data_IF_398568244274
#
_entry.id   IF_398568244274
#
_cell.length_a   1.000
_cell.length_b   1.000
_cell.length_c   1.000
_cell.angle_alpha   90.00
_cell.angle_beta   90.00
_cell.angle_gamma   90.00
#
_symmetry.space_group_name_H-M   'P 1'
#
loop_
_entity.id
_entity.type
_entity.pdbx_description
1 polymer ?
#
# COMPACT_ATOMS: atom_id res chain seq x y z
N UNK A 1 18.40 -9.90 16.54
CA UNK A 1 17.99 -8.90 16.77
C UNK A 1 17.94 -8.19 17.78
N UNK A 2 17.67 -7.11 17.61
CA UNK A 2 17.89 -6.23 19.09
C UNK A 2 16.49 -5.89 19.51
N UNK A 3 16.19 -6.01 20.77
CA UNK A 3 14.77 -5.88 21.03
C UNK A 3 15.23 -4.02 21.97
N UNK A 4 14.40 -2.78 21.66
CA UNK A 4 14.09 -1.99 22.30
C UNK A 4 13.16 -1.78 22.82
N UNK A 5 13.06 -1.65 23.64
CA UNK A 5 11.66 -1.84 24.79
C UNK A 5 11.11 -0.30 24.40
N UNK A 6 9.72 -0.26 23.95
CA UNK A 6 9.31 1.28 24.27
C UNK A 6 9.43 2.64 22.67
N UNK A 7 10.17 1.47 22.26
CA UNK A 7 10.99 2.47 20.83
C UNK A 7 10.53 2.07 19.61
N UNK A 8 9.90 2.56 18.62
CA UNK A 8 9.99 2.82 17.34
C UNK A 8 11.19 2.61 16.64
N UNK A 9 11.23 1.55 15.42
CA UNK A 9 12.27 1.66 14.24
C UNK A 9 12.93 2.67 13.93
N UNK A 10 11.80 3.94 13.59
CA UNK A 10 12.25 4.78 12.46
C UNK A 10 13.28 5.66 12.78
N UNK A 11 13.80 5.37 13.91
CA UNK A 11 15.30 6.17 13.94
C UNK A 11 16.62 5.28 13.22
N UNK A 12 16.61 4.12 12.76
CA UNK A 12 17.51 3.04 12.36
C UNK A 12 17.83 3.86 10.49
N UNK A 13 18.82 3.55 10.23
CA UNK A 13 19.10 3.73 8.83
C UNK A 13 18.84 2.65 8.33
N UNK A 14 18.10 2.84 7.32
CA UNK A 14 17.01 1.58 6.20
C UNK A 14 17.15 2.26 4.88
N UNK A 15 17.21 1.26 3.73
CA UNK A 15 16.41 1.66 2.33
C UNK A 15 15.68 1.81 2.28
N UNK A 16 14.49 0.72 2.85
CA UNK A 16 13.16 0.46 2.72
C UNK A 16 12.65 0.33 4.40
N UNK A 17 11.37 1.27 4.34
CA UNK A 17 10.72 1.25 5.47
C UNK A 17 9.60 0.44 5.41
N UNK A 18 9.14 -0.70 6.52
CA UNK A 18 7.68 -1.06 6.21
C UNK A 18 7.07 -1.15 7.87
N UNK A 19 6.11 -0.07 7.34
CA UNK A 19 5.12 0.12 8.78
C UNK A 19 3.89 -1.08 8.53
N UNK A 20 4.14 -1.79 9.53
CA UNK A 20 2.86 -3.04 9.41
C UNK A 20 2.40 -2.89 10.79
N UNK A 21 2.42 -2.45 11.78
CA UNK A 21 2.10 -2.55 12.87
C UNK A 21 0.39 -2.18 13.22
N UNK A 22 0.42 -0.72 13.28
CA UNK A 22 -1.18 -0.09 13.29
C UNK A 22 -1.08 1.23 13.11
N UNK A 23 -2.34 1.93 13.22
CA UNK A 23 -2.72 3.01 12.56
C UNK A 23 -1.36 4.29 13.16
N UNK A 24 -1.46 5.41 12.73
CA UNK A 24 -0.98 6.19 12.87
C UNK A 24 0.64 6.08 13.76
N UNK A 25 1.07 5.18 13.39
CA UNK A 25 2.37 4.41 14.29
C UNK A 25 3.61 5.25 13.75
N UNK A 26 3.74 5.77 12.72
CA UNK A 26 4.48 6.74 11.74
C UNK A 26 4.51 7.79 11.56
N UNK A 27 5.09 9.19 12.57
CA UNK A 27 4.77 10.28 12.96
C UNK A 27 5.65 11.34 12.00
N UNK A 28 5.22 12.44 11.98
CA UNK A 28 5.68 13.22 10.39
C UNK A 28 7.80 13.84 11.32
N UNK A 29 7.33 13.49 12.62
CA UNK A 29 9.19 13.45 12.80
C UNK A 29 9.81 12.37 12.61
N UNK A 30 9.14 10.86 12.72
CA UNK A 30 9.60 10.01 12.36
C UNK A 30 9.94 9.79 10.69
N UNK A 31 9.03 10.60 10.03
CA UNK A 31 9.17 10.52 8.73
C UNK A 31 10.84 11.19 8.60
N UNK A 32 10.60 12.26 8.67
CA UNK A 32 11.99 13.33 8.69
C UNK A 32 13.51 12.96 8.95
N UNK A 33 13.00 11.76 9.77
CA UNK A 33 14.84 11.08 10.36
C UNK A 33 14.75 10.28 9.21
N UNK A 34 13.67 9.21 8.95
CA UNK A 34 13.86 8.17 7.70
C UNK A 34 14.45 9.36 6.38
N UNK A 35 14.03 9.81 6.18
CA UNK A 35 14.42 11.05 5.12
C UNK A 35 15.86 11.03 5.31
N UNK A 36 16.10 11.54 6.37
CA UNK A 36 17.29 12.43 6.47
C UNK A 36 18.42 10.73 6.52
N UNK A 37 18.20 9.76 6.86
CA UNK A 37 18.77 8.26 6.99
C UNK A 37 19.04 8.07 5.69
N UNK A 38 18.47 8.54 4.63
CA UNK A 38 18.05 8.31 3.25
C UNK A 38 17.63 6.95 2.51
N UNK A 39 16.03 7.03 3.54
CA UNK A 39 14.89 6.29 3.18
C UNK A 39 14.79 6.10 1.39
N UNK A 40 14.95 5.23 0.78
CA UNK A 40 14.32 5.18 -0.78
C UNK A 40 12.86 4.97 -0.85
N UNK A 41 12.25 3.95 -0.13
CA UNK A 41 11.07 3.98 -0.03
C UNK A 41 10.72 3.58 1.15
N UNK A 42 8.77 3.47 1.08
CA UNK A 42 8.22 3.38 2.48
C UNK A 42 6.91 3.14 1.94
N UNK A 43 6.58 1.71 2.24
CA UNK A 43 5.37 0.51 1.75
C UNK A 43 4.25 0.60 2.83
N UNK A 44 3.45 1.06 3.40
CA UNK A 44 2.31 0.88 4.04
C UNK A 44 1.82 -0.76 4.10
N UNK A 45 2.19 -1.88 4.89
CA UNK A 45 1.63 -2.74 5.23
C UNK A 45 0.50 -2.94 6.05
N UNK A 46 0.30 -1.96 7.00
CA UNK A 46 -0.66 -1.57 7.73
C UNK A 46 -2.05 -0.62 7.56
N UNK A 47 -3.15 -0.82 8.08
CA UNK A 47 -4.12 0.12 7.70
C UNK A 47 -3.59 1.93 8.08
N UNK A 48 -3.40 2.63 7.26
CA UNK A 48 -3.02 4.05 7.40
C UNK A 48 -1.80 4.18 8.88
N UNK A 49 -0.60 3.06 8.50
CA UNK A 49 0.24 3.64 9.54
C UNK A 49 1.06 4.93 9.70
N UNK A 50 1.29 5.27 8.61
CA UNK A 50 1.63 6.98 8.67
C UNK A 50 0.64 7.93 8.94
N UNK A 51 0.68 9.06 9.68
CA UNK A 51 0.07 10.13 9.06
C UNK A 51 -0.09 10.88 8.17
N UNK A 52 -0.89 11.66 8.41
CA UNK A 52 -1.12 12.52 6.68
C UNK A 52 -0.03 13.07 6.37
N UNK A 53 0.87 13.77 7.83
CA UNK A 53 1.58 15.00 7.61
C UNK A 53 2.92 14.14 6.91
N UNK A 54 2.97 12.77 7.77
CA UNK A 54 4.03 11.82 7.04
C UNK A 54 4.51 11.58 5.95
N UNK A 55 3.09 11.25 5.25
CA UNK A 55 2.98 11.09 3.79
C UNK A 55 2.95 12.13 3.07
N UNK A 56 2.92 13.42 3.46
CA UNK A 56 3.11 14.30 2.51
C UNK A 56 4.87 15.07 2.57
N UNK A 57 5.98 14.41 4.01
CA UNK A 57 6.93 14.63 4.08
C UNK A 57 8.07 13.61 3.22
N UNK A 58 7.09 12.45 3.03
CA UNK A 58 7.96 11.47 2.18
C UNK A 58 7.91 11.99 0.61
N UNK A 59 6.71 12.73 0.37
CA UNK A 59 6.29 12.72 -1.09
C UNK A 59 7.41 13.91 -1.99
N UNK A 60 7.13 15.15 -0.44
CA UNK A 60 8.07 16.63 -0.51
C UNK A 60 9.44 16.28 -1.21
N UNK A 61 9.87 15.18 -0.36
CA UNK A 61 11.39 14.63 -0.44
C UNK A 61 11.50 13.74 -1.73
N UNK A 62 10.86 13.01 -2.59
CA UNK A 62 10.69 12.34 -3.36
C UNK A 62 10.78 11.01 -3.54
N UNK A 63 10.60 10.39 -2.14
CA UNK A 63 10.69 9.17 -1.66
C UNK A 63 9.63 8.08 -2.11
N UNK A 64 9.67 7.22 -2.76
CA UNK A 64 8.84 6.47 -2.77
C UNK A 64 7.64 6.00 -1.88
N UNK A 65 6.65 6.24 -2.26
CA UNK A 65 5.95 6.30 -0.88
C UNK A 65 4.30 5.23 -1.20
N UNK A 66 4.27 4.09 -1.01
CA UNK A 66 3.27 3.21 -1.21
C UNK A 66 1.76 3.30 -0.37
N UNK A 67 0.75 4.35 -0.64
CA UNK A 67 0.07 4.39 0.53
C UNK A 67 -0.83 2.62 0.88
N UNK A 68 -1.04 2.62 2.19
CA UNK A 68 -1.65 1.15 2.39
C UNK A 68 -2.84 0.30 1.73
N UNK A 69 -3.91 1.52 1.08
CA UNK A 69 -4.92 1.21 0.58
C UNK A 69 -4.43 0.27 -0.90
N UNK A 70 -3.49 0.55 -1.12
CA UNK A 70 -3.21 -0.38 -2.55
C UNK A 70 -1.57 -1.35 -1.92
N UNK A 71 -0.78 -1.09 -1.33
CA UNK A 71 0.01 -1.69 -0.82
C UNK A 71 -0.37 -3.30 0.28
N UNK A 72 -1.58 -2.98 0.90
CA UNK A 72 -1.76 -3.88 1.88
C UNK A 72 -2.58 -4.79 1.27
N UNK A 73 -2.88 -4.34 0.29
CA UNK A 73 -4.40 -5.14 -0.50
C UNK A 73 -3.81 -6.78 -0.38
N UNK A 74 -2.56 -7.30 -0.63
CA UNK A 74 -2.53 -8.32 -0.11
C UNK A 74 -3.30 -9.79 1.11
N UNK A 75 -3.16 -8.87 2.21
CA UNK A 75 -3.92 -9.55 3.00
C UNK A 75 -5.51 -9.92 2.61
N UNK A 76 -5.95 -8.93 2.17
CA UNK A 76 -7.59 -9.17 1.90
C UNK A 76 -7.76 -9.80 0.08
N UNK A 77 -6.51 -9.72 -0.19
CA UNK A 77 -6.52 -10.46 -1.76
C UNK A 77 -6.50 -11.96 -1.58
N UNK A 78 -5.73 -12.11 -0.57
CA UNK A 78 -5.97 -14.03 0.30
C UNK A 78 -7.00 -14.36 0.94
N UNK A 79 -7.61 -13.45 1.13
CA UNK A 79 -8.85 -13.96 1.88
C UNK A 79 -10.08 -14.43 1.40
N UNK A 80 -9.79 -13.11 -0.31
CA UNK A 80 -11.12 -13.35 -1.29
C UNK A 80 -10.54 -15.01 -2.04
N UNK A 81 -9.02 -15.27 -2.28
CA UNK A 81 -8.77 -16.64 -2.98
C UNK A 81 -9.23 -17.72 -1.79
N UNK A 82 -9.34 -17.43 -0.51
CA UNK A 82 -9.61 -18.43 0.44
C UNK A 82 -11.19 -18.31 0.43
N UNK A 83 -11.62 -17.76 0.36
CA UNK A 83 -13.16 -17.58 -0.06
C UNK A 83 -13.52 -18.44 -1.33
N UNK A 84 -12.63 -18.29 -2.16
CA UNK A 84 -13.00 -19.06 -3.50
C UNK A 84 -12.88 -20.28 -3.45
N UNK A 85 -11.70 -20.32 -2.73
CA UNK A 85 -11.31 -22.00 -3.02
C UNK A 85 -12.30 -22.28 -2.21
N UNK A 86 -13.10 -22.21 -0.89
CA UNK A 86 -14.22 -22.96 0.09
C UNK A 86 -15.32 -22.99 -0.83
N UNK A 87 -15.63 -22.11 -1.67
CA UNK A 87 -16.85 -21.89 -2.35
C UNK A 87 -16.57 -22.92 -3.41
N UNK A 88 -15.28 -23.24 -3.96
CA UNK A 88 -15.38 -23.96 -5.27
C UNK A 88 -15.62 -25.80 -4.37
N UNK A 89 -15.24 -25.60 -3.24
CA UNK A 89 -14.64 -27.08 -2.59
C UNK A 89 -13.70 -27.61 -2.94
N UNK A 90 -12.36 -26.87 -3.50
CA UNK A 90 -11.40 -26.99 -4.15
C UNK A 90 -10.37 -27.21 -3.20
N UNK A 91 -8.61 -27.52 -3.37
CA UNK A 91 -7.72 -27.55 -2.66
C UNK A 91 -6.48 -27.32 -3.62
N UNK A 92 -6.10 -25.84 -3.20
CA UNK A 92 -4.97 -25.47 -4.16
C UNK A 92 -3.85 -26.00 -3.29
N UNK A 93 -2.90 -26.09 -4.23
CA UNK A 93 -1.63 -25.86 -3.70
C UNK A 93 -0.68 -24.36 -3.36
N UNK A 94 0.41 -24.68 -2.13
CA UNK A 94 0.46 -23.04 -1.76
C UNK A 94 1.03 -22.50 -2.84
N UNK A 95 2.08 -22.90 -3.67
CA UNK A 95 2.21 -22.31 -5.02
C UNK A 95 1.60 -21.40 -6.03
N UNK A 96 0.15 -22.12 -6.22
CA UNK A 96 -1.12 -21.84 -6.79
C UNK A 96 -1.03 -20.51 -6.65
N UNK A 97 -1.34 -20.15 -5.14
CA UNK A 97 -2.29 -19.29 -4.20
C UNK A 97 -0.95 -18.42 -3.95
N UNK A 98 0.34 -18.60 -4.00
CA UNK A 98 1.28 -17.43 -4.02
C UNK A 98 1.83 -16.79 -5.71
N UNK A 99 1.46 -18.08 -6.45
CA UNK A 99 1.24 -17.02 -7.68
C UNK A 99 0.17 -15.96 -7.70
N UNK A 100 -0.84 -16.79 -7.41
CA UNK A 100 -2.06 -16.02 -7.89
C UNK A 100 -1.81 -14.37 -7.40
N UNK A 101 -1.69 -14.42 -5.44
CA UNK A 101 -1.16 -13.09 -4.82
C UNK A 101 -0.42 -12.27 -5.70
N UNK A 102 0.78 -12.76 -6.16
CA UNK A 102 1.96 -11.64 -6.77
C UNK A 102 0.94 -11.58 -7.89
N UNK A 103 0.34 -12.39 -8.85
CA UNK A 103 -0.24 -11.11 -9.92
C UNK A 103 -0.92 -10.93 -9.42
N UNK A 104 -2.29 -10.61 -8.53
CA UNK A 104 -2.69 -9.86 -7.64
C UNK A 104 -1.79 -8.53 -7.52
N UNK A 105 -0.74 -7.93 -6.31
CA UNK A 105 -0.17 -7.52 -6.14
C UNK A 105 0.25 -6.55 -7.36
N UNK A 106 0.89 -7.43 -8.07
CA UNK A 106 1.50 -6.83 -9.65
C UNK A 106 0.42 -5.89 -10.33
N UNK A 107 -0.26 -6.52 -10.68
CA UNK A 107 -1.87 -5.87 -11.36
C UNK A 107 -1.88 -4.56 -10.18
N UNK A 108 -2.29 -4.25 -9.14
CA UNK A 108 -2.70 -3.25 -8.42
C UNK A 108 -2.01 -2.27 -8.10
N UNK A 109 0.13 -2.57 -8.44
CA UNK A 109 1.29 -1.30 -8.36
C UNK A 109 0.70 -0.64 -10.06
N UNK A 110 0.63 -1.92 -11.12
CA UNK A 110 0.91 -0.96 -12.31
C UNK A 110 -0.50 -0.18 -12.61
N UNK A 111 -1.42 -0.61 -12.19
CA UNK A 111 -2.98 0.12 -12.19
C UNK A 111 -2.67 1.35 -11.38
N UNK A 112 -1.87 1.63 -10.33
CA UNK A 112 -1.54 2.81 -9.60
C UNK A 112 -0.81 3.69 -10.26
N UNK A 113 0.32 2.92 -10.93
CA UNK A 113 1.37 3.44 -11.69
C UNK A 113 0.80 3.98 -12.91
N UNK A 114 -0.13 3.69 -13.91
CA UNK A 114 -0.69 3.86 -15.50
C UNK A 114 -1.65 5.08 -14.90
N UNK A 115 -2.46 4.69 -14.07
CA UNK A 115 -3.34 6.01 -13.55
C UNK A 115 -2.96 7.37 -13.23
N UNK A 116 -1.60 7.33 -12.48
CA UNK A 116 -0.98 8.53 -12.16
C UNK A 116 -0.15 9.48 -13.19
N UNK A 117 0.11 8.15 -14.04
CA UNK A 117 0.89 8.80 -14.77
C UNK A 117 0.09 9.53 -16.32
N UNK A 118 -1.57 8.72 -16.53
CA UNK A 118 -2.31 9.17 -17.41
C UNK A 118 -2.95 10.52 -16.68
N UNK A 119 -3.19 10.85 -15.56
CA UNK A 119 -3.41 12.15 -15.16
C UNK A 119 -2.50 12.99 -14.65
N UNK A 120 -1.57 13.19 -15.21
CA UNK A 120 -0.45 14.13 -15.08
C UNK A 120 0.51 13.88 -13.47
N UNK A 121 0.10 12.70 -13.13
CA UNK A 121 0.58 12.29 -11.06
C UNK A 121 1.41 11.25 -11.50
N UNK A 122 2.73 11.21 -12.33
CA UNK A 122 3.42 10.36 -12.42
C UNK A 122 4.70 10.16 -11.43
N UNK A 123 4.43 8.93 -10.92
CA UNK A 123 5.12 8.29 -9.48
C UNK A 123 4.60 8.50 -8.40
N UNK A 124 3.59 9.59 -8.38
CA UNK A 124 2.52 9.85 -6.83
C UNK A 124 1.41 8.59 -6.86
N UNK A 125 1.74 7.48 -6.11
CA UNK A 125 1.19 6.03 -5.96
C UNK A 125 -0.11 6.63 -5.34
N UNK A 126 0.06 7.79 -4.57
CA UNK A 126 -1.42 7.67 -3.48
C UNK A 126 -2.35 8.84 -4.53
N UNK A 127 -1.93 9.50 -5.51
CA UNK A 127 -2.68 9.82 -6.62
C UNK A 127 -3.34 8.85 -7.52
N UNK A 128 -2.67 7.69 -7.71
CA UNK A 128 -2.82 6.84 -8.46
C UNK A 128 -3.96 6.29 -8.13
N UNK A 129 -3.78 5.30 -6.61
CA UNK A 129 -4.48 4.74 -6.01
C UNK A 129 -5.77 5.30 -5.55
N UNK A 130 -6.26 7.02 -5.57
CA UNK A 130 -7.27 7.43 -5.39
C UNK A 130 -8.11 7.41 -6.78
N UNK A 131 -7.72 7.86 -7.62
CA UNK A 131 -8.15 7.72 -8.83
C UNK A 131 -8.64 6.62 -9.42
N UNK A 132 -7.71 5.34 -9.26
CA UNK A 132 -8.32 4.14 -9.47
C UNK A 132 -9.49 4.05 -8.60
N UNK A 133 -9.56 3.94 -7.38
CA UNK A 133 -11.03 3.68 -6.62
C UNK A 133 -12.29 4.17 -7.03
N UNK A 134 -11.54 5.68 -7.17
CA UNK A 134 -12.80 6.64 -7.54
C UNK A 134 -13.47 6.46 -8.76
N UNK A 135 -12.69 5.96 -9.92
CA UNK A 135 -12.90 5.36 -11.38
C UNK A 135 -14.08 4.26 -11.03
N UNK A 136 -13.67 3.64 -10.50
CA UNK A 136 -13.95 1.95 -10.39
C UNK A 136 -15.39 2.02 -9.33
N UNK A 137 -15.68 2.96 -8.79
CA UNK A 137 -16.98 3.43 -7.93
C UNK A 137 -17.73 4.27 -9.20
N UNK A 138 -17.30 5.18 -9.50
CA UNK A 138 -17.99 6.46 -10.79
C UNK A 138 -18.38 4.96 -11.73
N UNK A 139 -17.64 4.25 -12.27
CA UNK A 139 -18.33 3.44 -13.41
C UNK A 139 -19.85 2.73 -12.56
N UNK A 140 -19.37 1.48 -11.61
CA UNK A 140 -20.17 0.94 -10.94
C UNK A 140 -21.67 1.88 -10.78
N UNK A 141 -21.49 3.38 -10.49
CA UNK A 141 -23.10 4.00 -10.52
C UNK A 141 -23.39 4.34 -11.81
N UNK A 142 -22.79 4.43 -12.81
CA UNK A 142 -23.24 4.99 -14.06
C UNK A 142 -23.78 3.23 -14.31
N UNK A 143 -23.07 2.43 -14.63
CA UNK A 143 -23.61 1.35 -15.01
C UNK A 143 -25.31 0.92 -14.24
N UNK A 144 -25.61 0.79 -12.74
CA UNK A 144 -26.32 1.06 -11.94
C UNK A 144 -27.79 1.83 -12.25
N UNK A 145 -27.19 2.79 -12.29
CA UNK A 145 -27.87 4.15 -12.10
C UNK A 145 -28.10 4.99 -10.96
N UNK A 146 -28.53 6.26 -10.44
CA UNK A 146 -29.12 7.16 -9.65
C UNK A 146 -30.20 6.37 -9.16
N UNK A 147 -30.40 5.88 -7.60
CA UNK A 147 -31.73 5.34 -7.33
C UNK A 147 -32.41 6.59 -6.08
#
# INVERSE_FOLDING_TARGET
AEFLRGKTPWHLKVDVALPCATQNELTEEDAKVLIANGVVCVAEGANMPSTIEAAKAFEKAGVLYAPGKASNAGGVATSGLEMQQNASRDSWSFDYTENKLAEIMANIHDTCAQTAEEYGHAGDYVMGANITGFIKVADAVIAQGLI
#
